data_IF_192402617617
#
_entry.id   IF_192402617617
#
_cell.length_a   1.000
_cell.length_b   1.000
_cell.length_c   1.000
_cell.angle_alpha   90.00
_cell.angle_beta   90.00
_cell.angle_gamma   90.00
#
_symmetry.space_group_name_H-M   'P 1'
#
loop_
_entity.id
_entity.type
_entity.pdbx_description
1 polymer ?
#
# COMPACT_ATOMS: atom_id res chain seq x y z
N UNK A 1 2.58 -5.92 5.38
CA UNK A 1 2.86 -6.29 6.47
C UNK A 1 3.03 -7.29 7.48
N UNK A 2 1.96 -8.16 8.10
CA UNK A 2 1.82 -9.65 8.76
C UNK A 2 3.23 -10.03 8.38
N UNK A 3 3.68 -10.51 7.02
CA UNK A 3 4.51 -11.00 6.15
C UNK A 3 5.84 -10.45 6.72
N UNK A 4 6.03 -9.57 6.78
CA UNK A 4 7.82 -8.81 7.14
C UNK A 4 7.59 -9.02 8.58
N UNK A 5 6.92 -8.93 9.58
CA UNK A 5 6.50 -8.89 10.79
C UNK A 5 6.83 -10.31 11.66
N UNK A 6 6.30 -11.33 10.53
CA UNK A 6 6.68 -12.94 10.61
C UNK A 6 8.46 -13.23 10.37
N UNK A 7 9.08 -12.72 9.51
CA UNK A 7 10.30 -12.73 9.15
C UNK A 7 11.40 -11.58 10.43
N UNK A 8 10.64 -11.20 11.43
CA UNK A 8 11.51 -10.27 12.28
C UNK A 8 11.96 -8.83 12.02
N UNK A 9 11.13 -8.45 11.16
CA UNK A 9 11.01 -7.19 11.15
C UNK A 9 10.17 -6.18 11.95
N UNK A 10 10.75 -5.20 12.28
CA UNK A 10 9.86 -4.02 12.67
C UNK A 10 9.58 -3.48 12.02
N UNK A 11 8.24 -3.07 11.63
CA UNK A 11 6.71 -2.84 10.59
C UNK A 11 6.45 -1.84 10.97
N UNK A 12 6.30 -0.55 10.05
CA UNK A 12 5.42 0.42 10.06
C UNK A 12 4.29 -0.31 8.88
N UNK A 13 3.19 0.65 9.41
CA UNK A 13 2.02 -0.02 8.35
C UNK A 13 0.86 1.40 8.48
N UNK A 14 1.02 2.02 7.44
CA UNK A 14 0.18 3.04 6.97
C UNK A 14 -1.22 2.68 5.97
N UNK A 15 -2.47 3.23 6.60
CA UNK A 15 -3.71 2.83 5.61
C UNK A 15 -4.41 4.13 6.10
N UNK A 16 -5.37 3.70 5.04
CA UNK A 16 -6.13 5.07 5.26
C UNK A 16 -7.44 4.18 4.24
N UNK A 17 -8.82 4.59 4.53
CA UNK A 17 -9.52 5.26 5.89
C UNK A 17 -9.25 4.26 7.27
N UNK A 18 -9.38 4.84 8.32
CA UNK A 18 -9.89 4.35 9.78
C UNK A 18 -11.40 3.90 9.62
N UNK A 19 -11.58 2.60 10.55
CA UNK A 19 -13.30 2.44 10.22
C UNK A 19 -13.61 3.07 11.66
N UNK A 20 -12.98 2.83 12.62
CA UNK A 20 -13.47 3.28 13.72
C UNK A 20 -12.55 3.84 14.87
N UNK A 21 -11.05 3.87 14.88
CA UNK A 21 -10.18 5.02 15.77
C UNK A 21 -9.26 5.65 14.63
N UNK A 22 -9.11 6.62 14.61
CA UNK A 22 -8.47 7.56 13.65
C UNK A 22 -6.85 6.78 13.52
N UNK A 23 -6.36 6.26 14.75
CA UNK A 23 -4.69 5.82 15.32
C UNK A 23 -5.02 4.44 14.48
N UNK A 24 -5.88 3.97 13.62
CA UNK A 24 -6.05 2.64 13.34
C UNK A 24 -5.20 3.00 12.01
N UNK A 25 -4.61 4.24 11.28
CA UNK A 25 -3.82 4.42 10.67
C UNK A 25 -2.86 4.47 10.60
N UNK A 26 -1.97 4.29 11.27
CA UNK A 26 -0.20 4.29 11.97
C UNK A 26 -0.57 3.37 13.12
N UNK A 27 0.55 2.48 12.35
CA UNK A 27 0.87 1.45 13.37
C UNK A 27 2.28 0.65 13.20
N UNK A 28 2.76 0.32 13.98
CA UNK A 28 4.10 -0.56 14.18
C UNK A 28 3.89 -1.45 15.33
N UNK A 29 4.58 -2.90 14.28
CA UNK A 29 4.36 -3.96 14.89
C UNK A 29 3.02 -4.80 14.75
N UNK A 30 1.79 -4.02 14.41
CA UNK A 30 0.21 -4.07 14.86
C UNK A 30 -0.18 -3.28 15.99
N UNK A 31 0.41 -2.85 16.37
CA UNK A 31 0.17 -1.85 17.44
C UNK A 31 -0.03 -0.18 17.11
N UNK A 32 -1.30 0.15 17.49
CA UNK A 32 -1.72 1.50 16.88
C UNK A 32 -0.51 2.64 17.89
N UNK A 33 -0.87 3.54 16.76
CA UNK A 33 0.01 4.88 17.45
C UNK A 33 -0.50 5.01 18.61
N UNK A 34 -0.01 5.65 19.75
CA UNK A 34 -0.47 6.14 20.90
C UNK A 34 -1.00 7.53 21.12
N UNK A 35 -2.45 7.74 21.65
CA UNK A 35 -2.94 8.96 21.24
C UNK A 35 -2.23 10.26 22.04
N UNK A 36 -1.27 10.12 22.95
CA UNK A 36 -0.47 11.02 23.17
C UNK A 36 0.51 11.26 22.31
N UNK A 37 1.07 10.54 21.22
CA UNK A 37 1.92 10.75 20.13
C UNK A 37 1.46 11.50 19.18
N UNK A 38 0.21 11.22 18.72
CA UNK A 38 -0.81 12.21 18.05
C UNK A 38 -1.05 13.65 18.47
N UNK A 39 -0.92 13.96 19.65
CA UNK A 39 -1.30 15.17 20.42
C UNK A 39 0.14 15.57 20.68
N UNK A 40 1.15 15.44 20.85
CA UNK A 40 2.42 15.53 20.84
C UNK A 40 2.74 16.07 19.31
N UNK A 41 2.73 15.22 18.56
CA UNK A 41 2.65 16.10 16.92
C UNK A 41 1.43 17.07 16.41
N UNK A 42 1.23 17.06 16.98
CA UNK A 42 0.03 18.78 16.74
C UNK A 42 0.43 19.59 17.50
N UNK A 43 0.75 19.59 18.73
CA UNK A 43 1.26 20.77 19.34
C UNK A 43 2.68 21.14 19.06
N UNK A 44 4.03 20.46 18.79
CA UNK A 44 5.11 20.74 18.85
C UNK A 44 5.23 21.27 17.53
N UNK A 45 4.38 20.85 16.30
CA UNK A 45 4.48 20.88 14.71
C UNK A 45 3.71 22.08 14.59
N UNK A 46 2.77 22.56 15.13
CA UNK A 46 1.82 23.29 14.80
C UNK A 46 2.19 24.79 14.17
N UNK A 47 3.06 25.32 14.83
CA UNK A 47 3.51 26.69 14.61
C UNK A 47 4.47 26.00 12.94
N UNK A 48 4.83 25.33 12.63
CA UNK A 48 5.75 24.62 10.93
C UNK A 48 4.05 24.89 10.36
N UNK A 49 3.44 23.65 10.48
CA UNK A 49 2.63 23.06 9.17
C UNK A 49 1.19 24.17 9.21
N UNK A 50 0.82 25.29 10.57
CA UNK A 50 -0.57 25.94 10.55
C UNK A 50 -0.41 27.25 9.20
N UNK A 51 0.86 27.62 8.84
CA UNK A 51 0.89 28.25 7.96
C UNK A 51 0.75 27.83 6.54
N UNK A 52 1.11 26.58 6.32
CA UNK A 52 1.25 25.92 5.19
C UNK A 52 -0.61 25.29 4.80
N UNK A 53 -1.34 25.53 5.56
CA UNK A 53 -3.07 24.80 5.34
C UNK A 53 -2.62 23.67 4.62
N UNK A 54 -2.02 22.33 5.54
CA UNK A 54 -2.00 21.08 4.99
C UNK A 54 -3.40 20.36 4.77
N UNK A 55 -3.79 19.56 4.10
CA UNK A 55 -4.56 19.12 4.34
C UNK A 55 -5.00 17.98 5.05
N UNK A 56 -5.57 17.68 5.92
CA UNK A 56 -6.10 16.26 6.79
C UNK A 56 -5.01 14.82 7.12
N UNK A 57 -5.19 14.65 5.25
CA UNK A 57 -4.35 13.57 4.61
C UNK A 57 -2.70 13.56 4.70
N UNK A 58 -2.77 14.92 4.09
CA UNK A 58 -1.03 15.57 4.18
C UNK A 58 -0.69 15.22 5.29
N UNK A 59 -0.93 16.21 6.47
CA UNK A 59 -0.72 16.08 7.77
C UNK A 59 -0.89 15.02 8.66
N UNK A 60 -1.72 13.82 8.33
CA UNK A 60 -1.56 12.52 8.85
C UNK A 60 -0.56 11.58 8.33
N UNK A 61 -0.77 11.74 6.94
CA UNK A 61 0.73 11.31 6.30
C UNK A 61 2.16 11.73 6.92
N UNK A 62 1.63 12.81 7.41
CA UNK A 62 3.94 13.69 8.04
C UNK A 62 3.84 13.26 9.29
N UNK A 63 2.47 12.83 9.97
CA UNK A 63 2.83 12.23 11.35
C UNK A 63 3.21 10.81 10.99
N UNK A 64 2.56 9.99 10.28
CA UNK A 64 3.21 8.37 9.92
C UNK A 64 4.18 8.44 9.63
N UNK A 65 5.06 9.22 8.99
CA UNK A 65 6.52 9.49 8.27
C UNK A 65 7.63 9.57 9.35
N UNK A 66 6.50 10.36 9.97
CA UNK A 66 8.16 11.56 11.78
C UNK A 66 8.01 10.01 12.92
N UNK A 67 6.64 9.55 12.97
CA UNK A 67 6.80 8.33 13.80
C UNK A 67 7.42 7.52 13.53
N UNK A 68 7.38 6.46 12.21
CA UNK A 68 7.97 5.55 11.71
C UNK A 68 9.48 6.08 11.63
N UNK A 69 10.03 7.01 11.49
CA UNK A 69 11.52 7.67 12.04
C UNK A 69 11.47 7.40 13.35
N UNK A 70 11.00 7.93 14.14
CA UNK A 70 11.44 7.91 15.29
C UNK A 70 11.45 6.64 16.44
N UNK A 71 9.97 5.90 16.11
CA UNK A 71 10.69 4.48 16.08
C UNK A 71 11.13 3.59 15.56
N UNK A 72 12.07 4.06 14.68
CA UNK A 72 13.57 3.36 13.99
C UNK A 72 12.68 2.27 13.42
N UNK A 73 11.51 2.24 12.51
CA UNK A 73 11.20 0.68 11.74
C UNK A 73 11.90 0.54 10.59
N UNK A 74 12.38 -0.74 10.62
CA UNK A 74 13.28 -1.65 9.46
C UNK A 74 12.20 -1.35 8.33
N UNK A 75 11.35 -1.29 7.97
CA UNK A 75 10.57 -1.01 6.87
C UNK A 75 9.60 -0.57 6.77
N UNK A 76 8.94 0.00 6.16
CA UNK A 76 7.24 0.83 6.30
C UNK A 76 6.29 0.44 5.12
N UNK A 77 5.31 0.05 5.21
CA UNK A 77 3.59 -0.71 4.08
C UNK A 77 3.18 0.73 4.06
N UNK A 78 3.53 1.47 3.07
CA UNK A 78 2.19 2.72 3.03
C UNK A 78 1.57 2.88 1.53
N UNK A 79 0.08 3.18 1.82
CA UNK A 79 -1.02 2.79 1.53
C UNK A 79 -0.97 4.15 0.86
N UNK A 80 -1.16 4.25 -0.44
CA UNK A 80 -1.15 5.53 -1.05
C UNK A 80 -3.13 6.28 -0.76
N UNK A 81 -3.14 7.11 -0.64
CA UNK A 81 -4.73 7.51 -0.30
C UNK A 81 -5.30 7.85 -1.62
N UNK A 82 -5.14 8.22 -2.34
CA UNK A 82 -5.83 8.49 -3.80
C UNK A 82 -4.71 8.86 -5.51
N UNK A 83 -5.02 7.70 -6.15
CA UNK A 83 -4.58 7.43 -7.44
C UNK A 83 -2.72 6.85 -7.39
N UNK A 84 -2.50 7.95 -7.23
CA UNK A 84 -0.62 7.57 -7.16
C UNK A 84 0.57 8.83 -7.20
N UNK A 85 0.59 9.30 -8.68
CA UNK A 85 1.60 10.06 -9.03
C UNK A 85 1.56 11.32 -7.92
N UNK A 86 0.60 12.21 -7.53
CA UNK A 86 -0.05 13.26 -7.31
C UNK A 86 -0.44 13.17 -5.50
N UNK A 87 -0.38 12.08 -4.90
CA UNK A 87 -0.54 11.33 -3.53
C UNK A 87 0.99 12.22 -3.20
N UNK A 88 0.26 12.74 -1.55
CA UNK A 88 1.67 13.26 -0.74
C UNK A 88 2.56 11.94 -0.43
N UNK A 89 1.66 10.25 0.08
CA UNK A 89 2.53 9.92 -0.02
C UNK A 89 3.99 9.17 -1.06
N UNK A 90 3.73 9.84 -2.27
CA UNK A 90 4.66 9.58 -3.29
C UNK A 90 5.93 10.25 -3.20
N UNK A 91 6.05 11.15 -1.98
CA UNK A 91 7.76 11.73 -2.12
C UNK A 91 8.49 10.55 -1.68
N UNK A 92 7.91 9.03 -1.03
CA UNK A 92 8.77 8.27 -1.07
C UNK A 92 10.06 7.93 -2.06
N UNK A 93 11.04 7.01 -1.98
CA UNK A 93 11.80 5.95 -3.13
C UNK A 93 11.43 4.75 -2.33
N UNK A 94 10.54 3.87 -2.34
CA UNK A 94 10.08 2.33 -2.11
C UNK A 94 11.50 1.72 -2.20
N UNK A 95 11.17 0.57 -1.58
CA UNK A 95 11.98 -0.93 -1.85
C UNK A 95 11.57 -1.73 -3.31
N UNK A 96 10.24 -1.42 -2.71
CA UNK A 96 8.94 -2.25 -3.77
C UNK A 96 7.81 -1.25 -4.18
N UNK A 97 7.11 -1.64 -5.32
CA UNK A 97 5.85 -0.39 -5.64
C UNK A 97 5.01 -1.45 -5.73
N UNK A 98 3.59 -1.99 -5.72
CA UNK A 98 2.90 -2.83 -5.77
C UNK A 98 1.30 -1.64 -6.03
N UNK A 99 0.86 -2.36 -7.39
CA UNK A 99 -0.37 -1.64 -8.20
C UNK A 99 -1.71 -2.98 -7.73
N UNK A 100 -2.62 -3.45 -7.06
CA UNK A 100 -3.45 -4.18 -6.79
C UNK A 100 -3.86 -4.81 -8.37
N UNK A 101 -4.96 -3.82 -8.03
CA UNK A 101 -6.13 -3.56 -9.72
C UNK A 101 -6.38 -2.44 -9.81
N UNK A 102 -6.87 -2.21 -11.06
CA UNK A 102 -7.92 -1.26 -11.65
C UNK A 102 -9.13 -1.23 -11.73
N UNK A 103 -9.77 -0.52 -11.14
CA UNK A 103 -11.54 -0.35 -11.14
C UNK A 103 -11.73 1.53 -12.03
N UNK A 104 -13.16 1.51 -12.39
CA UNK A 104 -13.90 2.83 -12.46
C UNK A 104 -14.27 3.46 -10.88
N UNK A 105 -12.96 4.05 -10.01
CA UNK A 105 -13.23 4.64 -9.20
C UNK A 105 -12.85 5.69 -8.90
N UNK A 106 -13.23 6.88 -8.34
CA UNK A 106 -12.89 8.16 -8.26
C UNK A 106 -12.65 8.86 -9.48
N UNK A 107 -13.52 8.47 -10.54
CA UNK A 107 -13.48 8.90 -11.93
C UNK A 107 -13.56 11.18 -12.16
N UNK A 108 -13.88 11.14 -10.97
CA UNK A 108 -14.19 13.05 -10.90
C UNK A 108 -12.88 13.14 -10.39
N UNK A 109 -11.66 12.56 -10.20
CA UNK A 109 -10.53 12.59 -10.43
C UNK A 109 -9.44 12.25 -11.04
N UNK A 110 -9.14 11.15 -11.50
CA UNK A 110 -8.58 9.91 -11.35
C UNK A 110 -8.58 10.12 -13.12
N UNK A 111 -9.90 10.53 -13.59
CA UNK A 111 -10.26 10.42 -15.23
C UNK A 111 -11.43 8.92 -15.59
N UNK A 112 -11.90 9.17 -16.34
CA UNK A 112 -13.15 8.12 -16.92
C UNK A 112 -12.67 7.45 -18.14
N UNK A 113 -11.55 6.59 -17.72
CA UNK A 113 -10.87 5.49 -18.37
C UNK A 113 -10.18 4.69 -17.51
N UNK A 114 -10.25 3.35 -17.76
CA UNK A 114 -8.69 2.53 -16.91
C UNK A 114 -7.55 2.93 -17.42
N UNK A 115 -7.29 3.43 -18.34
CA UNK A 115 -6.18 3.77 -18.76
C UNK A 115 -5.50 4.98 -18.21
N UNK A 116 -6.60 5.96 -17.78
CA UNK A 116 -6.02 7.42 -17.33
C UNK A 116 -5.90 6.94 -15.75
N UNK A 117 -6.81 6.39 -15.45
CA UNK A 117 -6.79 5.74 -13.93
C UNK A 117 -5.29 4.87 -13.60
N UNK A 118 -4.95 4.08 -14.64
CA UNK A 118 -3.69 3.24 -14.54
C UNK A 118 -2.59 4.22 -14.55
N UNK A 119 -3.00 5.14 -15.43
CA UNK A 119 -1.82 6.09 -15.30
C UNK A 119 -1.29 7.11 -14.23
N UNK A 120 -2.46 7.78 -13.37
CA UNK A 120 -2.33 8.02 -12.60
C UNK A 120 -1.99 7.27 -11.15
N UNK A 121 -2.19 5.90 -11.30
CA UNK A 121 -1.91 4.63 -10.04
C UNK A 121 -0.32 4.15 -10.43
N UNK A 122 -0.09 4.22 -11.57
CA UNK A 122 1.64 4.40 -12.11
C UNK A 122 2.20 5.47 -11.83
N UNK A 123 2.08 6.74 -11.59
CA UNK A 123 2.63 7.49 -10.72
C UNK A 123 3.70 6.91 -9.72
N UNK A 124 3.58 5.80 -9.02
CA UNK A 124 4.43 5.50 -8.11
C UNK A 124 5.63 4.46 -8.30
N UNK A 125 5.49 4.44 -9.64
CA UNK A 125 6.76 3.48 -10.51
C UNK A 125 7.91 4.61 -10.20
N UNK A 126 8.62 4.10 -9.56
CA UNK A 126 10.40 5.23 -9.43
C UNK A 126 11.43 4.11 -10.06
N UNK A 127 12.54 4.94 -10.42
CA UNK A 127 13.65 4.86 -11.33
C UNK A 127 14.21 3.83 -10.70
N UNK A 128 14.29 2.73 -11.45
CA UNK A 128 15.23 1.24 -11.05
C UNK A 128 14.74 0.17 -10.18
N UNK A 129 13.19 0.89 -9.41
CA UNK A 129 12.58 0.21 -7.90
C UNK A 129 11.74 -0.99 -8.92
N UNK A 130 11.81 -1.94 -8.40
CA UNK A 130 10.55 -3.16 -9.09
C UNK A 130 9.31 -2.47 -8.49
N UNK A 131 8.18 -3.13 -9.77
CA UNK A 131 6.84 -2.88 -9.01
C UNK A 131 5.93 -4.26 -9.65
N UNK A 132 5.25 -4.89 -9.02
CA UNK A 132 4.11 -5.71 -8.73
C UNK A 132 2.66 -5.26 -8.97
N UNK A 133 2.31 -5.55 -10.21
CA UNK A 133 1.22 -5.27 -10.46
C UNK A 133 0.27 -7.02 -10.59
N UNK A 134 -1.33 -6.30 -9.13
CA UNK A 134 -1.82 -7.51 -9.31
C UNK A 134 -2.73 -8.20 -10.15
N UNK A 135 -3.57 -7.65 -10.42
CA UNK A 135 -4.69 -7.74 -11.54
C UNK A 135 -4.12 -6.40 -12.81
N UNK A 136 -4.23 -7.09 -14.30
CA UNK A 136 -4.66 -6.27 -15.11
C UNK A 136 -4.77 -6.63 -16.51
N UNK A 137 -6.10 -5.84 -17.18
CA UNK A 137 -6.62 -5.66 -18.38
C UNK A 137 -5.53 -5.54 -19.56
N UNK A 138 -5.86 -6.03 -20.78
CA UNK A 138 -4.97 -5.56 -21.92
C UNK A 138 -4.16 -3.96 -22.00
N UNK A 139 -5.74 -3.02 -21.85
CA UNK A 139 -5.60 -1.60 -21.61
C UNK A 139 -4.68 -0.92 -20.67
N UNK A 140 -4.75 -1.39 -19.09
CA UNK A 140 -3.79 -1.03 -18.45
C UNK A 140 -3.04 -1.83 -18.26
N UNK A 141 -2.57 -2.77 -18.87
CA UNK A 141 -1.31 -3.63 -18.73
C UNK A 141 -0.41 -2.77 -19.90
N UNK A 142 -0.68 -2.35 -20.83
CA UNK A 142 -0.10 -1.66 -21.69
C UNK A 142 0.43 -0.56 -21.06
N UNK A 143 -0.23 0.85 -20.00
CA UNK A 143 0.18 1.56 -19.38
C UNK A 143 1.43 1.41 -18.19
N UNK A 144 1.18 0.39 -17.39
CA UNK A 144 2.22 -0.31 -16.74
C UNK A 144 3.68 -0.49 -17.31
N UNK A 145 3.30 -1.12 -18.39
CA UNK A 145 4.83 -1.59 -19.03
C UNK A 145 5.41 0.24 -19.71
N UNK A 146 4.44 0.29 -20.19
CA UNK A 146 5.42 1.82 -21.01
C UNK A 146 6.15 2.85 -19.70
N UNK A 147 5.52 2.73 -18.58
CA UNK A 147 5.90 3.49 -17.43
C UNK A 147 7.14 3.07 -16.87
N UNK A 148 7.17 1.82 -16.82
CA UNK A 148 8.21 0.61 -16.07
C UNK A 148 9.16 0.72 -16.94
N UNK A 149 9.32 0.96 -18.47
CA UNK A 149 10.38 0.54 -19.09
C UNK A 149 10.73 2.27 -19.46
N UNK A 150 10.07 3.70 -19.30
CA UNK A 150 10.60 4.38 -18.75
C UNK A 150 11.04 5.00 -17.50
N UNK A 151 11.59 4.20 -16.65
CA UNK A 151 11.83 4.23 -15.15
C UNK A 151 12.72 3.18 -15.02
N UNK A 152 13.08 2.47 -16.13
CA UNK A 152 14.27 0.86 -15.82
C UNK A 152 13.94 0.24 -14.94
N UNK A 153 12.25 0.36 -14.21
CA UNK A 153 12.03 -0.36 -13.22
C UNK A 153 11.58 -1.86 -13.87
N UNK A 154 11.89 -3.24 -13.07
CA UNK A 154 11.51 -4.47 -13.13
C UNK A 154 9.79 -4.41 -13.01
N UNK A 155 9.05 -5.06 -13.64
CA UNK A 155 7.97 -4.65 -13.96
C UNK A 155 7.46 -6.53 -13.80
N UNK A 156 6.62 -7.06 -12.64
CA UNK A 156 6.19 -8.39 -12.81
C UNK A 156 4.53 -8.01 -12.76
N UNK A 157 4.02 -8.99 -13.55
CA UNK A 157 2.18 -9.47 -13.22
C UNK A 157 2.31 -10.59 -12.77
N UNK A 158 1.42 -10.38 -11.51
CA UNK A 158 1.30 -11.54 -10.39
C UNK A 158 0.36 -12.65 -11.12
N UNK A 159 -0.62 -12.44 -12.58
CA UNK A 159 -1.37 -12.99 -12.89
C UNK A 159 -0.51 -14.19 -13.56
N UNK A 160 0.87 -13.62 -14.37
CA UNK A 160 1.46 -14.36 -15.23
C UNK A 160 2.37 -15.48 -14.29
N UNK A 161 2.13 -15.27 -13.30
CA UNK A 161 2.92 -16.53 -11.98
C UNK A 161 2.24 -16.69 -10.85
N UNK A 162 1.15 -17.02 -11.26
CA UNK A 162 -0.07 -17.83 -9.97
C UNK A 162 0.71 -18.42 -9.05
N UNK A 163 0.60 -18.25 -7.58
CA UNK A 163 0.98 -18.87 -6.07
C UNK A 163 -0.32 -19.91 -5.66
N UNK A 164 -1.26 -19.31 -6.60
CA UNK A 164 -2.08 -20.28 -6.08
C UNK A 164 -2.74 -20.75 -7.27
N UNK A 165 -2.48 -22.82 -7.42
CA UNK A 165 -3.08 -23.28 -8.26
C UNK A 165 -4.52 -24.80 -8.16
N UNK A 166 -4.68 -24.28 -7.01
CA UNK A 166 -6.03 -24.41 -6.58
C UNK A 166 -6.73 -24.26 -5.04
N UNK A 167 -7.71 -24.07 -4.80
CA UNK A 167 -8.61 -23.98 -3.52
C UNK A 167 -9.67 -24.63 -3.26
N UNK A 168 -9.55 -25.30 -2.31
CA UNK A 168 -10.89 -26.10 -1.86
C UNK A 168 -11.65 -25.20 -0.31
N UNK A 169 -12.87 -25.19 -0.43
CA UNK A 169 -13.29 -25.25 0.98
C UNK A 169 -13.09 -26.45 1.57
N UNK A 170 -13.00 -27.07 3.46
CA UNK A 170 -12.45 -27.64 4.11
C UNK A 170 -13.67 -27.72 4.92
N UNK A 171 -14.56 -28.72 5.05
CA UNK A 171 -15.53 -29.46 5.95
C UNK A 171 -15.11 -28.35 7.83
N UNK A 172 -14.31 -28.13 8.14
CA UNK A 172 -13.66 -27.36 9.26
C UNK A 172 -14.17 -26.04 9.60
N UNK A 173 -14.06 -25.57 8.03
CA UNK A 173 -14.23 -23.81 8.07
C UNK A 173 -13.28 -22.82 7.90
N UNK A 174 -12.13 -23.89 7.27
CA UNK A 174 -11.19 -23.38 6.56
C UNK A 174 -10.60 -23.51 5.18
N UNK A 175 -9.91 -22.78 4.24
CA UNK A 175 -9.35 -23.39 2.87
C UNK A 175 -8.48 -23.84 2.82
N UNK A 176 -8.24 -24.95 1.98
CA UNK A 176 -6.68 -26.10 1.78
C UNK A 176 -7.04 -24.96 0.31
N UNK A 177 -5.48 -24.73 0.42
CA UNK A 177 -4.51 -24.22 -0.75
C UNK A 177 -3.68 -25.23 -1.30
N UNK A 178 -3.52 -25.37 -2.73
CA UNK A 178 -2.04 -25.91 -3.83
C UNK A 178 -1.57 -24.92 -4.12
N UNK A 179 -0.29 -24.51 -3.56
CA UNK A 179 0.38 -23.38 -4.03
C UNK A 179 1.57 -23.93 -4.95
N UNK A 180 2.09 -23.08 -5.51
CA UNK A 180 3.29 -23.49 -6.48
C UNK A 180 4.66 -23.38 -5.70
N UNK A 181 5.03 -22.33 -5.10
CA UNK A 181 6.09 -22.62 -4.04
C UNK A 181 6.07 -23.02 -2.85
N UNK A 182 5.17 -23.29 -2.11
CA UNK A 182 5.23 -23.63 -0.50
C UNK A 182 4.42 -25.29 -0.66
N UNK A 183 4.07 -25.54 -1.67
CA UNK A 183 3.08 -27.39 -1.54
C UNK A 183 1.65 -26.54 -1.23
N UNK A 184 1.03 -27.81 0.00
CA UNK A 184 -0.28 -27.30 0.42
C UNK A 184 -0.14 -26.64 1.90
N UNK A 185 -1.01 -26.06 1.84
CA UNK A 185 -1.30 -24.52 2.80
C UNK A 185 -2.41 -24.42 3.41
N UNK A 186 -2.91 -24.94 4.26
CA UNK A 186 -4.24 -24.36 4.58
C UNK A 186 -4.30 -23.26 5.72
N UNK A 187 -5.58 -21.99 5.00
CA UNK A 187 -5.47 -21.17 6.17
C UNK A 187 -6.90 -21.08 6.74
N UNK A 188 -7.25 -19.79 7.92
CA UNK A 188 -8.38 -19.23 8.35
C UNK A 188 -8.86 -18.90 7.96
N UNK A 189 -9.77 -17.99 6.89
CA UNK A 189 -10.33 -16.66 6.38
C UNK A 189 -11.30 -16.33 7.37
N UNK A 190 -11.12 -15.89 8.72
CA UNK A 190 -12.12 -15.14 9.22
C UNK A 190 -12.92 -14.04 8.43
N UNK A 191 -13.66 -14.21 7.98
CA UNK A 191 -14.70 -13.59 7.30
C UNK A 191 -15.68 -14.44 6.52
N UNK A 192 -16.67 -14.84 6.46
CA UNK A 192 -17.87 -14.91 5.61
C UNK A 192 -18.53 -14.24 4.38
#
# INVERSE_FOLDING_TARGET
AAILQAEGYKVGLYTSPHLVDFRERIRVNGQMIQEQEVIDFVEQERSFFEPLHPSFFELTTALAFKYFAEQKVDIAVIEVGLGGRLDCTNIITPVLSIITNISLDHTQFLGNTLAAIAGEKAGIIKQGIPVIIGEAVPETKAVFQAKAQKMDALIVFAEDIPAVCASHALPTGGIAYRTRFFGNITGELGGS
#
